data_IF_185532768508
#
_entry.id   IF_185532768508
#
_cell.length_a   1.000
_cell.length_b   1.000
_cell.length_c   1.000
_cell.angle_alpha   90.00
_cell.angle_beta   90.00
_cell.angle_gamma   90.00
#
_symmetry.space_group_name_H-M   'P 1'
#
loop_
_entity.id
_entity.type
_entity.pdbx_description
1 polymer ?
#
# COMPACT_ATOMS: atom_id res chain seq x y z
N UNK A 1 8.16 37.82 -8.43
CA UNK A 1 8.53 36.83 -8.43
C UNK A 1 6.99 35.51 -7.93
N UNK A 2 6.05 36.27 -7.33
CA UNK A 2 4.92 35.44 -7.73
C UNK A 2 4.21 34.73 -8.97
N UNK A 3 4.04 35.88 -9.61
CA UNK A 3 3.67 35.76 -11.19
C UNK A 3 4.12 34.34 -11.82
N UNK A 4 5.26 34.69 -11.69
CA UNK A 4 6.02 33.79 -12.45
C UNK A 4 6.10 32.37 -12.24
N UNK A 5 6.24 31.75 -11.09
CA UNK A 5 5.69 30.36 -10.46
C UNK A 5 4.09 29.95 -10.90
N UNK A 6 3.56 30.37 -11.08
CA UNK A 6 2.00 30.30 -11.66
C UNK A 6 1.96 30.12 -12.63
N UNK A 7 2.69 30.98 -13.88
CA UNK A 7 3.25 30.15 -15.28
C UNK A 7 3.94 29.22 -15.17
N UNK A 8 4.87 29.24 -14.59
CA UNK A 8 5.45 27.90 -15.06
C UNK A 8 4.67 26.53 -14.73
N UNK A 9 3.96 26.78 -13.54
CA UNK A 9 3.35 25.73 -12.91
C UNK A 9 2.09 25.40 -14.27
N UNK A 10 1.51 26.40 -15.01
CA UNK A 10 0.62 26.40 -16.30
C UNK A 10 1.27 25.66 -17.18
N UNK A 11 2.13 25.90 -17.32
CA UNK A 11 3.06 25.60 -18.87
C UNK A 11 3.24 24.21 -18.84
N UNK A 12 3.82 23.83 -16.97
CA UNK A 12 3.77 22.56 -17.09
C UNK A 12 2.50 21.56 -17.23
N UNK A 13 1.85 22.22 -16.55
CA UNK A 13 0.20 21.63 -17.20
C UNK A 13 -0.20 21.19 -18.43
N UNK A 14 -0.14 22.44 -19.35
CA UNK A 14 -0.38 22.34 -20.92
C UNK A 14 0.93 21.76 -21.32
N UNK A 15 2.58 21.13 -21.01
CA UNK A 15 3.00 20.54 -21.63
C UNK A 15 2.72 18.72 -21.33
N UNK A 16 2.36 18.31 -19.91
CA UNK A 16 2.01 17.33 -19.36
C UNK A 16 0.96 16.73 -20.71
N UNK A 17 0.40 17.51 -21.10
CA UNK A 17 -0.94 17.07 -22.39
C UNK A 17 -0.15 16.47 -23.68
N UNK A 18 1.16 17.08 -23.87
CA UNK A 18 1.51 16.45 -24.94
C UNK A 18 2.43 14.83 -25.10
N UNK A 19 2.38 14.39 -23.69
CA UNK A 19 2.91 13.08 -23.64
C UNK A 19 2.21 12.16 -24.09
N UNK A 20 2.63 10.71 -23.87
CA UNK A 20 2.23 9.75 -24.56
C UNK A 20 1.11 9.39 -23.80
N UNK A 21 -0.17 8.48 -23.69
CA UNK A 21 -1.53 8.22 -23.25
C UNK A 21 -0.93 7.81 -21.75
N UNK A 22 0.33 6.58 -21.36
CA UNK A 22 0.50 6.31 -20.48
C UNK A 22 1.21 7.16 -19.31
N UNK A 23 1.98 8.08 -20.45
CA UNK A 23 3.19 8.82 -19.24
C UNK A 23 2.26 10.39 -19.29
N UNK A 24 1.27 10.69 -20.00
CA UNK A 24 0.01 11.64 -19.50
C UNK A 24 -0.29 11.84 -18.10
N UNK A 25 -1.27 10.27 -18.26
CA UNK A 25 -1.86 9.88 -17.15
C UNK A 25 -0.73 10.16 -15.57
N UNK A 26 0.44 9.70 -16.16
CA UNK A 26 1.40 9.34 -14.52
C UNK A 26 1.62 10.75 -14.05
N UNK A 27 1.91 11.38 -15.34
CA UNK A 27 2.64 13.28 -15.50
C UNK A 27 1.34 14.15 -14.67
N UNK A 28 0.03 13.73 -14.96
CA UNK A 28 -1.34 14.39 -14.50
C UNK A 28 -1.24 14.05 -12.89
N UNK A 29 -1.29 12.61 -13.10
CA UNK A 29 -1.67 12.19 -11.13
C UNK A 29 -0.33 12.85 -10.26
N UNK A 30 0.60 12.50 -10.70
CA UNK A 30 2.22 12.90 -10.07
C UNK A 30 1.96 14.60 -9.95
N UNK A 31 1.64 15.72 -11.27
CA UNK A 31 1.36 16.92 -10.80
C UNK A 31 0.45 17.77 -9.30
N UNK A 32 -0.67 16.78 -10.36
CA UNK A 32 -1.83 17.13 -9.29
C UNK A 32 -1.98 16.75 -7.69
N UNK A 33 -1.86 15.51 -7.39
CA UNK A 33 -1.01 14.88 -5.96
C UNK A 33 0.19 16.06 -5.60
N UNK A 34 0.80 16.21 -6.31
CA UNK A 34 2.37 17.33 -5.54
C UNK A 34 1.42 18.29 -4.95
N UNK A 35 0.86 19.08 -6.16
CA UNK A 35 0.28 20.11 -5.96
C UNK A 35 -1.12 20.36 -5.17
N UNK A 36 -1.81 19.66 -4.98
CA UNK A 36 -2.57 19.31 -4.05
C UNK A 36 -2.26 19.11 -2.76
N UNK A 37 -1.29 18.45 -2.48
CA UNK A 37 -0.69 17.84 -1.36
C UNK A 37 0.15 18.92 -0.87
N UNK A 38 0.65 19.92 -1.47
CA UNK A 38 1.47 20.90 -0.98
C UNK A 38 0.54 21.95 -0.15
N UNK A 39 -0.21 22.59 -0.95
CA UNK A 39 -1.48 22.88 -0.70
C UNK A 39 -2.00 22.77 0.42
N UNK A 40 -2.24 21.47 0.61
CA UNK A 40 -2.83 20.59 1.72
C UNK A 40 -2.20 20.95 3.47
N UNK A 41 -0.78 21.02 2.64
CA UNK A 41 -0.15 21.25 4.10
C UNK A 41 0.42 22.55 4.23
N UNK A 42 0.76 23.10 3.38
CA UNK A 42 0.95 24.48 3.66
C UNK A 42 -0.03 25.71 3.79
N UNK A 43 -1.33 25.20 3.48
CA UNK A 43 -2.80 26.09 3.70
C UNK A 43 -2.13 27.46 3.00
N UNK A 44 -1.30 27.81 2.48
CA UNK A 44 -1.31 29.12 1.53
C UNK A 44 -1.98 29.60 0.61
N UNK A 45 -2.20 30.87 0.05
CA UNK A 45 -3.05 31.06 -1.07
C UNK A 45 -2.57 30.70 -2.06
N UNK A 46 -0.75 31.03 -2.10
CA UNK A 46 -0.05 30.73 -3.11
C UNK A 46 -0.46 29.23 -3.43
N UNK A 47 -0.25 28.47 -2.48
CA UNK A 47 -0.22 26.88 -2.55
C UNK A 47 -1.76 26.50 -3.49
N UNK A 48 -2.43 27.30 -3.02
CA UNK A 48 -4.41 26.94 -4.05
C UNK A 48 -4.00 27.85 -5.31
N UNK A 49 -3.35 28.36 -5.64
CA UNK A 49 -3.32 29.48 -6.81
C UNK A 49 -2.65 28.04 -7.94
N UNK A 50 -1.25 27.75 -7.21
CA UNK A 50 -0.78 26.97 -8.26
C UNK A 50 -1.60 25.77 -8.22
N UNK A 51 -2.53 25.10 -7.50
CA UNK A 51 -3.19 23.96 -8.14
C UNK A 51 -4.41 24.68 -9.21
N UNK A 52 -5.38 25.75 -9.30
CA UNK A 52 -5.84 26.19 -9.89
C UNK A 52 -4.79 26.15 -11.95
N UNK A 53 -3.77 26.65 -11.43
CA UNK A 53 -2.79 27.46 -12.55
C UNK A 53 -2.83 26.07 -13.45
N UNK A 54 -2.20 24.97 -12.59
CA UNK A 54 -1.90 23.38 -13.06
C UNK A 54 -3.03 23.43 -14.26
N UNK A 55 -4.19 23.00 -13.28
CA UNK A 55 -6.06 23.04 -14.09
C UNK A 55 -6.38 24.04 -15.40
N UNK A 56 -5.47 25.13 -15.32
CA UNK A 56 -6.16 26.03 -16.06
C UNK A 56 -5.11 25.68 -17.11
N UNK A 57 -4.13 25.20 -17.28
CA UNK A 57 -2.76 24.90 -18.19
C UNK A 57 -3.12 23.99 -19.27
N UNK A 58 -4.16 22.51 -18.31
CA UNK A 58 -4.39 21.60 -18.71
C UNK A 58 -5.37 21.54 -19.79
N UNK A 59 -6.42 22.52 -18.93
CA UNK A 59 -7.88 22.89 -19.77
C UNK A 59 -7.14 23.43 -21.03
N UNK A 60 -6.67 24.66 -21.17
CA UNK A 60 -6.17 25.54 -21.90
C UNK A 60 -5.25 24.50 -23.66
N UNK A 61 -4.49 23.71 -23.06
CA UNK A 61 -3.86 22.69 -23.54
C UNK A 61 -4.91 21.86 -24.72
N UNK A 62 -6.05 21.03 -24.10
CA UNK A 62 -6.76 20.64 -24.15
C UNK A 62 -7.70 21.52 -25.26
N UNK A 63 -8.24 22.53 -25.29
CA UNK A 63 -8.96 23.29 -26.02
C UNK A 63 -8.19 23.96 -27.03
N UNK A 64 -6.85 24.05 -27.32
CA UNK A 64 -5.76 24.45 -27.92
C UNK A 64 -5.81 23.33 -29.05
N UNK A 65 -6.17 21.94 -29.02
CA UNK A 65 -6.35 21.15 -29.71
C UNK A 65 -5.38 19.75 -29.39
N UNK A 66 -4.01 19.58 -28.30
CA UNK A 66 -3.00 19.38 -27.78
C UNK A 66 -3.68 17.91 -27.81
N UNK A 67 -3.72 16.90 -28.76
CA UNK A 67 -3.70 15.70 -28.52
C UNK A 67 -2.52 14.79 -28.72
N UNK A 68 -2.26 14.15 -27.45
CA UNK A 68 -1.51 13.34 -27.63
C UNK A 68 -1.18 11.58 -28.38
N UNK A 69 -0.68 11.22 -28.65
CA UNK A 69 -0.88 9.85 -29.41
C UNK A 69 -1.55 8.83 -28.57
N UNK A 70 -2.50 8.44 -29.00
CA UNK A 70 -3.93 7.21 -28.81
C UNK A 70 -3.08 5.83 -28.42
N UNK A 71 -2.56 5.82 -27.39
CA UNK A 71 -3.02 4.29 -27.11
C UNK A 71 -4.14 3.49 -26.71
N UNK A 72 -4.08 2.34 -27.44
CA UNK A 72 -5.52 1.42 -27.35
C UNK A 72 -5.39 0.95 -25.99
N UNK A 73 -6.69 1.24 -25.34
CA UNK A 73 -6.66 -0.01 -23.90
C UNK A 73 -5.86 -0.61 -23.10
N UNK A 74 -5.36 0.27 -22.18
CA UNK A 74 -4.55 -0.79 -20.64
C UNK A 74 -5.64 -1.67 -20.55
N UNK A 75 -5.40 -2.92 -20.16
CA UNK A 75 -6.23 -3.74 -19.13
C UNK A 75 -6.99 -3.12 -18.36
N UNK A 76 -8.67 -3.11 -17.88
CA UNK A 76 -9.22 -2.04 -16.83
C UNK A 76 -8.87 -2.66 -15.52
N UNK A 77 -7.78 -4.14 -15.22
CA UNK A 77 -7.60 -4.28 -13.74
C UNK A 77 -6.24 -3.92 -13.67
N UNK A 78 -5.39 -3.34 -14.87
CA UNK A 78 -3.67 -2.99 -14.71
C UNK A 78 -4.13 -1.39 -14.11
N UNK A 79 -5.23 -0.94 -14.50
CA UNK A 79 -5.30 0.70 -14.21
C UNK A 79 -5.81 0.79 -12.81
N UNK A 80 -7.01 -0.49 -12.29
CA UNK A 80 -7.08 -0.18 -11.12
C UNK A 80 -6.40 -0.29 -10.17
N UNK A 81 -5.27 -1.77 -10.10
CA UNK A 81 -4.10 -1.42 -9.61
C UNK A 81 -3.36 -0.47 -9.22
N UNK A 82 -3.11 0.14 -10.41
CA UNK A 82 -2.55 1.73 -10.36
C UNK A 82 -2.95 2.53 -9.68
N UNK A 83 -4.41 2.60 -9.87
CA UNK A 83 -4.99 4.22 -9.32
C UNK A 83 -5.01 3.99 -7.84
N UNK A 84 -5.16 2.84 -7.25
CA UNK A 84 -5.00 2.56 -6.08
C UNK A 84 -3.64 2.35 -5.50
N UNK A 85 -2.47 2.06 -5.77
CA UNK A 85 -1.07 1.81 -5.50
C UNK A 85 -1.24 3.64 -5.73
N UNK A 86 -1.24 4.55 -6.36
CA UNK A 86 -0.78 6.14 -6.33
C UNK A 86 -1.72 6.17 -5.23
N UNK A 87 -2.64 6.47 -4.89
CA UNK A 87 -3.92 6.84 -4.03
C UNK A 87 -2.95 6.33 -2.56
N UNK A 88 -2.96 5.45 -2.62
CA UNK A 88 -1.98 5.05 -1.35
C UNK A 88 -0.78 5.32 -0.93
N UNK A 89 0.17 5.83 -2.21
CA UNK A 89 1.52 6.75 -2.05
C UNK A 89 1.19 8.12 -1.69
N UNK A 90 0.40 8.58 -2.18
CA UNK A 90 -0.28 9.95 -1.80
C UNK A 90 -0.69 10.64 -0.41
N UNK A 91 -1.52 9.23 -0.12
CA UNK A 91 -1.87 9.40 1.11
C UNK A 91 -0.20 9.22 2.45
N UNK A 92 0.56 7.94 1.54
CA UNK A 92 1.49 7.76 2.52
C UNK A 92 2.58 9.17 2.57
N UNK A 93 2.74 9.66 1.16
CA UNK A 93 3.57 11.40 1.25
C UNK A 93 3.14 12.14 2.08
N UNK A 94 1.66 12.06 1.99
CA UNK A 94 1.46 13.52 2.71
C UNK A 94 0.95 13.05 4.19
N UNK A 95 1.24 12.37 5.05
CA UNK A 95 1.61 11.81 6.08
C UNK A 95 2.64 11.92 6.51
N UNK A 96 3.77 11.65 5.95
CA UNK A 96 5.24 11.90 6.14
C UNK A 96 5.60 12.86 5.88
N UNK A 97 5.25 13.80 4.89
CA UNK A 97 5.71 14.99 5.04
C UNK A 97 4.86 15.99 6.26
N UNK A 98 3.77 15.82 6.66
CA UNK A 98 2.98 16.49 7.98
C UNK A 98 4.01 15.78 8.88
N UNK A 99 4.64 14.52 9.18
CA UNK A 99 5.67 14.39 10.63
C UNK A 99 6.80 15.05 10.37
N UNK A 100 7.31 15.56 9.02
CA UNK A 100 8.84 15.69 8.77
C UNK A 100 8.72 17.27 9.16
N UNK A 101 7.30 17.66 8.52
CA UNK A 101 7.58 19.46 8.51
C UNK A 101 7.42 19.93 10.22
N UNK A 102 7.93 20.70 10.14
CA UNK A 102 8.29 21.69 11.86
C UNK A 102 6.98 22.24 11.90
N UNK A 103 6.25 22.77 11.00
CA UNK A 103 5.19 23.60 11.06
C UNK A 103 4.70 23.79 10.49
N UNK A 104 3.49 22.34 10.03
CA UNK A 104 2.36 22.33 9.10
C UNK A 104 1.26 23.42 9.47
N UNK A 105 1.22 24.18 8.84
CA UNK A 105 -0.18 24.98 9.11
C UNK A 105 -1.55 24.85 8.10
N UNK A 106 -1.55 23.68 6.72
CA UNK A 106 -2.55 23.82 6.37
C UNK A 106 -3.47 22.46 6.93
N UNK A 107 -4.48 22.44 6.37
CA UNK A 107 -5.58 21.17 6.58
C UNK A 107 -5.18 19.93 6.61
N UNK A 108 -3.95 19.55 6.42
CA UNK A 108 -3.48 18.22 6.71
C UNK A 108 -2.91 18.34 8.11
N UNK A 109 -2.17 19.23 8.66
CA UNK A 109 -1.25 19.24 9.85
C UNK A 109 -1.95 18.28 10.92
N UNK A 110 -2.87 17.87 10.69
CA UNK A 110 -4.15 17.01 11.74
C UNK A 110 -3.67 15.93 11.73
N UNK A 111 -3.31 15.32 10.24
CA UNK A 111 -2.65 14.02 10.59
C UNK A 111 -1.74 13.42 10.90
N UNK A 112 -0.60 14.34 11.52
CA UNK A 112 0.30 14.03 12.67
C UNK A 112 -0.25 13.55 13.99
N UNK A 113 -1.75 14.24 14.27
CA UNK A 113 -1.74 13.71 15.46
C UNK A 113 -2.27 11.96 15.29
N UNK A 114 -3.16 12.05 14.53
CA UNK A 114 -3.54 10.72 14.35
C UNK A 114 -2.75 9.43 14.03
N UNK A 115 -1.32 10.01 13.89
CA UNK A 115 0.23 8.75 12.91
C UNK A 115 1.02 8.79 14.58
N UNK A 116 1.18 9.89 15.25
CA UNK A 116 2.15 10.34 16.21
C UNK A 116 2.12 9.03 17.10
N UNK A 117 2.77 9.00 17.98
CA UNK A 117 3.28 7.80 19.36
C UNK A 117 2.27 8.60 20.50
N UNK A 118 1.89 7.75 21.81
CA UNK A 118 1.19 8.23 22.22
C UNK A 118 1.62 9.84 23.40
N UNK A 119 0.97 10.10 23.49
CA UNK A 119 0.98 11.86 23.99
C UNK A 119 1.97 11.78 25.15
N UNK A 120 2.26 10.79 26.11
CA UNK A 120 3.55 11.23 26.94
C UNK A 120 4.72 10.55 26.21
N UNK A 121 4.65 10.82 24.80
CA UNK A 121 6.04 10.64 24.23
C UNK A 121 6.19 12.01 23.46
N UNK A 122 5.12 12.92 23.42
CA UNK A 122 4.78 14.34 22.71
C UNK A 122 5.82 15.14 23.03
N UNK A 123 6.44 15.59 24.34
CA UNK A 123 7.11 16.35 24.76
C UNK A 123 8.87 16.11 24.37
N UNK A 124 8.96 14.54 23.65
CA UNK A 124 10.46 14.25 23.89
C UNK A 124 11.19 13.85 22.40
N UNK A 125 11.07 14.82 21.94
CA UNK A 125 11.85 14.85 20.53
C UNK A 125 13.19 14.16 20.01
N UNK A 126 12.91 13.45 19.93
CA UNK A 126 13.76 12.48 19.18
C UNK A 126 13.69 11.47 17.86
N UNK A 127 14.83 11.18 17.58
CA UNK A 127 14.90 9.74 16.52
C UNK A 127 14.02 8.49 16.36
N UNK A 128 13.58 7.88 17.54
CA UNK A 128 12.74 7.00 17.95
C UNK A 128 11.59 7.18 17.87
N UNK A 129 10.82 8.72 18.52
CA UNK A 129 9.76 9.06 18.40
C UNK A 129 9.44 9.08 16.69
N UNK A 130 10.02 9.98 15.93
CA UNK A 130 9.95 10.24 14.61
C UNK A 130 9.58 8.68 13.74
N UNK A 131 10.22 7.81 14.11
CA UNK A 131 10.61 6.27 13.48
C UNK A 131 9.53 5.81 14.11
N UNK A 132 8.67 5.72 15.01
CA UNK A 132 7.30 5.14 15.19
C UNK A 132 6.24 5.58 14.42
N UNK A 133 6.19 7.24 14.73
CA UNK A 133 5.46 7.76 13.68
C UNK A 133 4.98 7.37 12.13
N UNK A 134 6.94 7.09 11.79
CA UNK A 134 6.71 6.40 10.06
C UNK A 134 6.34 5.30 9.86
N UNK A 135 6.25 4.39 11.55
CA UNK A 135 5.63 3.23 11.07
C UNK A 135 3.88 2.71 10.14
N UNK A 136 3.26 3.46 10.80
CA UNK A 136 1.73 3.28 9.57
C UNK A 136 1.77 3.59 8.25
N UNK A 137 2.84 4.87 8.12
CA UNK A 137 3.27 5.69 7.04
C UNK A 137 3.75 4.31 6.13
N UNK A 138 4.90 3.78 7.30
CA UNK A 138 5.82 3.15 5.98
C UNK A 138 5.17 1.54 5.54
N UNK A 139 4.09 1.36 6.45
CA UNK A 139 3.48 0.08 6.51
C UNK A 139 2.34 -0.04 5.07
N UNK A 140 1.81 1.53 5.26
CA UNK A 140 1.38 2.09 4.05
C UNK A 140 1.80 1.79 2.82
N UNK A 141 2.93 2.47 2.59
CA UNK A 141 3.85 2.44 1.12
C UNK A 141 4.14 0.90 0.90
N UNK A 142 4.43 -0.22 2.27
CA UNK A 142 4.44 -1.64 1.96
C UNK A 142 3.56 -2.32 1.44
N UNK A 143 2.16 -1.68 1.73
CA UNK A 143 0.77 -2.15 1.13
C UNK A 143 0.62 -1.53 -0.14
N UNK A 144 0.95 -0.23 -0.87
CA UNK A 144 1.01 0.20 -1.92
C UNK A 144 1.70 -0.29 -2.87
N UNK A 145 3.15 -1.19 -2.32
CA UNK A 145 3.68 -1.78 -3.49
C UNK A 145 3.14 -3.30 -3.46
N UNK A 146 2.25 -3.94 -2.50
CA UNK A 146 1.79 -4.86 -2.91
C UNK A 146 -0.03 -4.89 -3.42
N UNK A 147 -0.48 -3.49 -3.55
CA UNK A 147 -1.40 -3.13 -4.47
C UNK A 147 -0.95 -3.20 -5.81
N UNK A 148 0.17 -2.35 -6.09
CA UNK A 148 0.56 -2.48 -7.01
C UNK A 148 0.95 -4.20 -8.08
N UNK A 149 1.34 -4.37 -7.53
CA UNK A 149 1.39 -6.40 -7.74
C UNK A 149 -0.06 -7.04 -7.74
N UNK A 150 -0.90 -6.46 -7.23
CA UNK A 150 -2.17 -6.75 -7.30
C UNK A 150 -2.79 -7.91 -6.27
N UNK A 151 -1.97 -7.95 -5.35
CA UNK A 151 -1.48 -8.78 -4.15
C UNK A 151 -3.24 -8.40 -3.31
N UNK A 152 -4.07 -9.49 -2.86
CA UNK A 152 -5.33 -9.67 -2.48
C UNK A 152 -5.23 -9.12 -0.76
N UNK A 153 -4.09 -9.61 0.02
CA UNK A 153 -3.39 -9.21 1.32
C UNK A 153 -3.25 -8.06 1.13
N UNK A 154 -2.56 -7.11 0.65
CA UNK A 154 -2.57 -5.59 0.14
C UNK A 154 -3.62 -4.74 0.49
N UNK A 155 -4.47 -5.57 -0.12
CA UNK A 155 -6.04 -4.95 -0.54
C UNK A 155 -6.89 -4.56 1.04
N UNK A 156 -6.98 -6.04 1.60
CA UNK A 156 -7.50 -6.46 3.08
C UNK A 156 -6.86 -5.36 3.72
N UNK A 157 -5.09 -5.20 4.05
CA UNK A 157 -4.30 -4.55 4.95
C UNK A 157 -4.55 -2.79 4.80
N UNK A 158 -4.29 -2.86 3.39
CA UNK A 158 -4.65 -1.46 3.52
C UNK A 158 -5.97 -0.98 3.96
N UNK A 159 -7.44 -1.65 3.57
CA UNK A 159 -8.89 -1.51 4.15
C UNK A 159 -8.55 -1.52 5.81
N UNK A 160 -7.78 -2.18 6.46
CA UNK A 160 -8.05 -2.81 7.21
C UNK A 160 -7.15 -1.25 8.49
N UNK A 161 -5.88 -1.20 7.81
CA UNK A 161 -5.06 -0.10 8.68
C UNK A 161 -5.80 1.36 8.39
N UNK A 162 -6.44 1.85 7.41
CA UNK A 162 -7.09 2.87 6.86
C UNK A 162 -8.60 3.39 8.26
N UNK A 163 -8.94 1.85 8.12
CA UNK A 163 -10.25 1.40 9.01
C UNK A 163 -9.91 2.21 10.61
N UNK A 164 -8.56 1.81 11.09
CA UNK A 164 -8.42 1.50 12.27
C UNK A 164 -7.90 3.24 12.57
N UNK A 165 -7.01 3.60 11.28
CA UNK A 165 -6.73 5.25 11.90
C UNK A 165 -7.99 5.87 11.75
N UNK A 166 -9.08 5.39 10.97
CA UNK A 166 -10.41 6.72 10.91
C UNK A 166 -10.97 6.91 11.88
N UNK A 167 -11.38 5.32 12.60
CA UNK A 167 -11.94 4.80 13.47
C UNK A 167 -11.41 5.68 14.62
N UNK A 168 -10.03 5.50 15.06
CA UNK A 168 -9.82 5.69 16.44
C UNK A 168 -10.08 7.55 16.12
N UNK A 169 -9.04 7.88 14.81
CA UNK A 169 -9.05 9.66 15.24
C UNK A 169 -10.97 10.07 15.03
N UNK A 170 -11.92 9.63 14.64
CA UNK A 170 -13.60 9.91 15.12
C UNK A 170 -13.70 9.59 16.84
N UNK A 171 -13.22 8.53 17.05
CA UNK A 171 -13.24 8.05 18.51
C UNK A 171 -12.43 9.41 19.08
N UNK A 172 -11.47 9.44 18.79
CA UNK A 172 -10.58 10.54 20.02
C UNK A 172 -11.12 12.06 19.72
N UNK A 173 -11.68 12.47 18.35
CA UNK A 173 -12.37 13.92 18.30
C UNK A 173 -13.57 13.90 19.92
N UNK A 174 -14.20 12.86 19.47
CA UNK A 174 -15.66 12.42 20.14
C UNK A 174 -15.44 12.49 21.66
N UNK A 175 -14.39 12.14 22.22
CA UNK A 175 -13.65 12.18 23.59
C UNK A 175 -13.14 13.86 23.76
N UNK A 176 -12.50 14.33 23.25
CA UNK A 176 -12.03 15.49 22.98
C UNK A 176 -13.15 16.61 23.08
N UNK A 177 -14.09 16.33 22.61
CA UNK A 177 -15.31 17.22 22.41
C UNK A 177 -16.26 16.97 24.07
N UNK A 178 -16.29 15.93 24.38
CA UNK A 178 -17.24 15.17 25.12
C UNK A 178 -16.31 16.28 26.70
N UNK A 179 -15.15 16.06 26.91
CA UNK A 179 -14.03 16.81 27.85
C UNK A 179 -14.38 18.25 27.72
N UNK A 180 -14.27 18.78 26.15
CA UNK A 180 -13.89 19.98 26.38
C UNK A 180 -15.70 21.05 26.18
N UNK A 181 -17.06 20.36 26.20
CA UNK A 181 -17.78 21.20 27.04
C UNK A 181 -18.32 21.58 28.05
N UNK A 182 -18.72 22.98 27.94
CA UNK A 182 -19.57 23.53 28.62
C UNK A 182 -19.88 23.43 29.74
N UNK A 183 -20.38 23.76 31.27
CA UNK A 183 -21.80 22.84 31.91
C UNK A 183 -22.91 22.93 31.38
N UNK A 184 -22.93 23.64 30.31
CA UNK A 184 -23.96 23.60 29.57
C UNK A 184 -24.33 22.56 28.41
N UNK A 185 -23.46 21.91 28.54
CA UNK A 185 -22.67 20.49 27.49
C UNK A 185 -22.87 21.52 26.11
N UNK A 186 -21.97 22.50 25.64
CA UNK A 186 -22.07 23.33 24.60
C UNK A 186 -20.38 23.05 24.49
N UNK A 187 -19.63 22.76 23.22
CA UNK A 187 -18.07 22.69 22.82
C UNK A 187 -17.97 23.98 23.05
N UNK A 188 -16.66 24.21 23.47
CA UNK A 188 -16.26 25.63 22.91
C UNK A 188 -16.49 26.41 21.56
N UNK A 189 -16.24 27.27 21.15
CA UNK A 189 -15.78 27.36 19.38
C UNK A 189 -14.46 26.84 18.82
N UNK A 190 -13.29 27.07 19.76
CA UNK A 190 -12.71 26.85 19.45
C UNK A 190 -11.53 24.89 19.51
N UNK A 191 -12.97 24.27 20.34
CA UNK A 191 -12.82 22.85 19.92
C UNK A 191 -13.84 22.45 19.11
N UNK A 192 -15.36 23.16 18.23
CA UNK A 192 -15.74 22.90 17.17
C UNK A 192 -14.75 23.05 16.08
N UNK A 193 -13.82 24.40 15.86
CA UNK A 193 -12.53 24.57 15.00
C UNK A 193 -11.81 23.32 14.71
N UNK A 194 -11.31 22.93 16.16
CA UNK A 194 -10.18 21.92 16.19
C UNK A 194 -11.09 20.61 15.45
N UNK A 195 -11.93 20.36 16.15
CA UNK A 195 -12.37 18.97 15.52
C UNK A 195 -12.86 18.74 14.18
N UNK A 196 -13.46 20.22 13.44
CA UNK A 196 -13.49 20.43 12.69
C UNK A 196 -12.36 19.88 11.65
N UNK A 197 -11.26 20.26 11.77
CA UNK A 197 -9.57 19.78 11.27
C UNK A 197 -9.59 18.69 11.50
N UNK A 198 -9.75 17.58 12.45
CA UNK A 198 -9.75 16.51 12.49
C UNK A 198 -10.91 15.47 11.68
N UNK A 199 -11.60 16.03 11.16
CA UNK A 199 -12.14 15.22 9.99
C UNK A 199 -11.18 14.71 8.86
N UNK A 200 -10.28 16.32 8.44
CA UNK A 200 -9.50 15.66 7.11
C UNK A 200 -8.67 14.59 7.32
N UNK A 201 -8.08 14.34 8.11
CA UNK A 201 -7.56 13.01 8.50
C UNK A 201 -8.67 11.72 7.97
N UNK A 202 -9.62 12.00 8.59
CA UNK A 202 -11.58 10.68 8.60
C UNK A 202 -11.98 10.69 7.15
N UNK A 203 -11.75 12.05 6.34
CA UNK A 203 -12.49 11.99 5.05
C UNK A 203 -11.12 11.43 4.00
N UNK A 204 -9.73 11.37 4.76
CA UNK A 204 -8.64 11.24 3.38
C UNK A 204 -8.65 9.57 3.82
N UNK A 205 -8.32 9.23 4.72
CA UNK A 205 -8.84 7.50 5.07
C UNK A 205 -10.09 6.92 4.23
N UNK A 206 -11.03 8.03 4.44
CA UNK A 206 -12.28 7.12 3.95
C UNK A 206 -12.20 7.36 2.28
N UNK A 207 -11.69 8.58 1.84
CA UNK A 207 -11.25 8.29 0.42
C UNK A 207 -10.92 7.04 -0.36
N UNK A 208 -9.56 6.85 0.72
CA UNK A 208 -8.47 5.98 0.03
C UNK A 208 -9.32 4.29 0.19
N UNK A 209 -9.91 4.53 0.98
CA UNK A 209 -10.92 3.25 1.45
C UNK A 209 -11.96 3.38 0.14
N UNK A 210 -12.55 3.76 -0.09
CA UNK A 210 -13.71 3.75 -1.24
C UNK A 210 -12.95 3.67 -2.79
N UNK A 211 -12.05 4.83 -3.24
CA UNK A 211 -10.70 4.11 -4.03
C UNK A 211 -10.55 2.30 -4.58
N UNK A 212 -10.05 2.29 -3.24
CA UNK A 212 -9.29 0.68 -3.13
C UNK A 212 -10.64 -0.40 -3.13
N UNK A 213 -11.90 0.02 -2.48
CA UNK A 213 -13.22 -0.61 -2.30
C UNK A 213 -13.42 -0.95 -4.11
N UNK A 214 -13.56 0.50 -4.89
CA UNK A 214 -14.15 0.36 -5.88
C UNK A 214 -13.65 -0.22 -6.72
N UNK A 215 -12.22 -0.47 -6.84
CA UNK A 215 -10.75 -1.04 -7.90
C UNK A 215 -11.29 -2.37 -7.17
N UNK A 216 -11.82 -3.63 -6.22
CA UNK A 216 -11.45 -4.51 -5.32
C UNK A 216 -11.04 -5.61 -6.75
N UNK A 217 -11.90 -5.51 -7.45
CA UNK A 217 -12.04 -6.71 -8.93
C UNK A 217 -10.38 -6.56 -9.67
N UNK A 218 -9.68 -5.69 -9.49
CA UNK A 218 -8.13 -6.28 -9.55
C UNK A 218 -7.31 -6.75 -9.06
N UNK A 219 -7.71 -6.75 -7.45
CA UNK A 219 -6.34 -8.21 -6.87
C UNK A 219 -6.98 -9.34 -6.88
N UNK A 220 -6.69 -10.20 -7.73
CA UNK A 220 -6.77 -11.46 -7.36
C UNK A 220 -5.40 -11.85 -6.85
N UNK A 221 -4.67 -11.91 -6.44
CA UNK A 221 -3.40 -13.26 -6.14
C UNK A 221 -3.85 -13.09 -4.78
N UNK A 222 -4.03 -14.11 -4.35
CA UNK A 222 -3.89 -15.16 -3.26
C UNK A 222 -2.37 -15.42 -2.32
N UNK A 223 -2.79 -15.00 -1.23
CA UNK A 223 -1.74 -15.15 -1.09
C UNK A 223 -2.16 -17.13 -0.02
N UNK A 224 -1.17 -18.18 -0.26
CA UNK A 224 -1.05 -19.67 0.38
C UNK A 224 -1.59 -19.89 1.27
N UNK A 225 -2.70 -20.07 2.24
CA UNK A 225 -3.28 -20.22 3.21
C UNK A 225 -1.99 -21.21 4.63
N UNK A 226 -0.96 -21.24 4.11
CA UNK A 226 0.26 -22.36 4.83
C UNK A 226 0.95 -20.71 4.96
N UNK A 227 1.23 -20.16 4.13
CA UNK A 227 2.19 -19.13 4.32
C UNK A 227 0.87 -17.76 5.18
N UNK A 228 -0.10 -17.76 5.26
CA UNK A 228 -0.93 -16.96 6.32
C UNK A 228 -0.85 -17.25 7.78
N UNK A 229 -1.06 -18.62 7.93
CA UNK A 229 -0.82 -18.97 9.17
C UNK A 229 0.49 -18.76 9.89
N UNK A 230 1.55 -19.06 8.93
CA UNK A 230 3.11 -19.16 9.30
C UNK A 230 3.21 -17.63 9.83
N UNK A 231 2.91 -16.79 8.91
CA UNK A 231 2.64 -15.34 9.05
C UNK A 231 2.25 -15.00 10.56
N UNK A 232 0.74 -15.21 10.41
CA UNK A 232 0.30 -15.28 12.36
C UNK A 232 1.41 -15.63 13.04
N UNK A 233 1.35 -16.65 13.31
CA UNK A 233 2.31 -17.71 14.23
C UNK A 233 3.24 -16.52 14.58
N UNK A 234 3.80 -16.14 13.29
CA UNK A 234 5.49 -15.07 13.97
C UNK A 234 4.75 -13.96 14.48
N UNK A 235 3.89 -13.25 13.57
CA UNK A 235 3.50 -12.10 14.28
C UNK A 235 2.90 -12.40 15.83
N UNK A 236 2.16 -13.29 16.16
CA UNK A 236 1.96 -13.44 17.37
C UNK A 236 2.78 -14.08 18.71
N UNK A 237 4.12 -14.58 17.59
CA UNK A 237 5.15 -14.69 18.63
C UNK A 237 6.25 -13.25 19.02
N UNK A 238 6.01 -12.62 18.52
CA UNK A 238 6.60 -11.25 18.16
C UNK A 238 5.77 -10.88 19.44
N UNK A 239 4.41 -10.07 19.42
CA UNK A 239 4.06 -9.50 20.44
C UNK A 239 4.05 -10.32 21.67
N UNK A 240 3.68 -11.63 21.79
CA UNK A 240 4.20 -11.92 23.06
C UNK A 240 5.64 -11.98 23.29
N UNK A 241 6.47 -12.25 22.17
CA UNK A 241 7.74 -11.61 23.15
C UNK A 241 8.18 -10.65 23.57
N UNK A 242 7.67 -9.18 23.05
CA UNK A 242 7.84 -7.62 23.10
C UNK A 242 6.38 -7.47 25.05
N UNK A 243 5.20 -8.55 24.81
CA UNK A 243 4.90 -8.16 26.27
C UNK A 243 5.02 -8.84 27.33
N UNK A 244 5.96 -10.35 26.96
CA UNK A 244 7.16 -10.45 27.82
C UNK A 244 7.80 -9.72 28.57
N UNK A 245 8.64 -9.23 27.57
CA UNK A 245 9.75 -7.97 27.35
C UNK A 245 9.32 -7.46 28.83
N UNK A 246 7.94 -6.67 27.93
CA UNK A 246 7.88 -5.09 29.00
C UNK A 246 7.20 -5.45 30.33
N UNK A 247 6.79 -7.05 30.41
CA UNK A 247 6.40 -7.65 32.04
C UNK A 247 7.80 -7.44 32.77
N UNK A 248 8.86 -8.22 32.25
CA UNK A 248 9.85 -8.19 32.38
C UNK A 248 10.84 -6.66 33.26
N UNK A 249 11.17 -6.13 32.03
CA UNK A 249 11.76 -4.64 31.88
C UNK A 249 10.86 -4.15 33.16
N UNK A 250 9.42 -3.92 33.00
CA UNK A 250 8.35 -3.26 33.97
C UNK A 250 8.84 -3.80 35.21
N UNK A 251 8.44 -5.03 35.67
CA UNK A 251 8.69 -5.29 37.06
C UNK A 251 10.38 -5.31 37.56
N UNK A 252 11.12 -5.11 36.57
CA UNK A 252 12.68 -4.80 37.56
C UNK A 252 12.88 -3.15 37.38
N UNK A 253 11.94 -2.77 36.90
CA UNK A 253 11.78 -0.87 36.95
C UNK A 253 10.81 -0.38 37.21
N UNK A 254 9.87 -1.29 38.39
CA UNK A 254 8.35 -0.65 38.51
C UNK A 254 8.41 0.56 39.85
N UNK A 255 9.64 0.72 40.72
CA UNK A 255 10.20 1.80 41.44
C UNK A 255 10.56 2.77 40.59
N UNK A 256 10.95 2.48 39.49
CA UNK A 256 10.77 4.35 38.40
C UNK A 256 9.70 4.76 38.10
N UNK A 257 8.57 4.25 38.37
CA UNK A 257 7.37 4.93 37.76
C UNK A 257 6.89 5.72 38.55
N UNK A 258 6.06 6.43 38.17
CA UNK A 258 5.09 7.71 39.02
C UNK A 258 3.50 7.45 38.58
N UNK A 259 3.02 7.14 39.14
CA UNK A 259 1.49 7.80 38.80
C UNK A 259 1.18 9.00 38.42
N UNK A 260 0.46 8.91 36.77
CA UNK A 260 0.31 10.54 36.42
C UNK A 260 -0.40 11.14 37.33
N UNK A 261 -1.66 10.87 38.58
CA UNK A 261 -2.16 11.58 38.99
C UNK A 261 -1.42 12.71 39.75
N UNK A 262 -0.62 11.73 41.05
CA UNK A 262 0.27 12.22 41.62
C UNK A 262 1.16 13.48 41.35
N UNK A 263 1.66 13.24 39.62
CA UNK A 263 2.24 14.46 39.16
C UNK A 263 1.31 15.57 38.74
N UNK A 264 0.28 15.35 38.74
CA UNK A 264 -1.26 16.44 38.38
C UNK A 264 -1.37 16.93 40.12
N UNK A 265 -1.15 16.10 41.10
CA UNK A 265 -1.57 17.15 42.21
C UNK A 265 -0.93 17.84 42.93
N UNK A 266 0.28 17.66 42.34
CA UNK A 266 1.97 18.42 43.32
C UNK A 266 2.09 17.50 44.62
N UNK A 267 0.87 16.68 45.07
CA UNK A 267 1.94 15.82 45.95
C UNK A 267 3.43 15.48 46.24
N UNK A 268 4.26 15.72 47.33
CA UNK A 268 5.30 15.51 47.31
C UNK A 268 5.42 13.61 46.89
N UNK A 269 6.51 13.87 46.09
CA UNK A 269 6.30 12.49 45.24
C UNK A 269 6.80 11.08 46.37
N UNK A 270 6.28 10.91 47.51
CA UNK A 270 6.89 9.91 47.89
C UNK A 270 6.59 8.40 47.52
N UNK A 271 7.76 7.78 46.93
CA UNK A 271 7.69 6.91 46.22
C UNK A 271 6.64 5.08 47.17
N UNK A 272 5.93 5.59 47.20
CA UNK A 272 5.09 4.31 48.61
C UNK A 272 4.01 3.58 47.53
N UNK A 273 3.40 3.73 46.28
CA UNK A 273 3.16 3.25 45.20
C UNK A 273 3.94 2.56 44.41
N UNK A 274 4.48 1.85 44.27
CA UNK A 274 4.98 0.73 43.42
C UNK A 274 4.12 0.58 42.28
N UNK A 275 4.53 0.84 40.93
CA UNK A 275 3.54 0.62 39.51
C UNK A 275 3.38 -1.34 39.48
N UNK A 276 1.70 -1.21 39.31
CA UNK A 276 1.82 -2.88 39.50
C UNK A 276 1.65 -3.31 37.90
N UNK A 277 2.32 -4.83 37.89
CA UNK A 277 2.74 -5.13 36.58
C UNK A 277 1.67 -5.02 35.46
N UNK A 278 0.15 -5.18 35.71
CA UNK A 278 -0.20 -5.04 34.94
C UNK A 278 -0.70 -3.49 34.67
N UNK A 279 -0.64 -2.32 34.98
CA UNK A 279 -0.31 -1.17 34.96
C UNK A 279 0.32 -0.69 33.91
N UNK A 280 1.30 -1.11 34.43
CA UNK A 280 2.72 -1.28 33.05
C UNK A 280 2.71 -1.85 31.45
N UNK A 281 1.33 -2.99 31.77
CA UNK A 281 1.45 -3.52 30.58
C UNK A 281 0.45 -2.87 29.96
N UNK A 282 -0.94 -2.29 30.56
CA UNK A 282 -2.17 -1.56 29.92
C UNK A 282 -1.33 -0.09 29.17
N UNK A 283 -0.21 0.61 30.18
CA UNK A 283 0.49 1.81 29.44
C UNK A 283 1.35 1.42 28.18
N UNK A 284 2.40 0.28 28.04
CA UNK A 284 3.07 -0.07 26.83
C UNK A 284 1.86 -0.58 25.83
N UNK A 285 0.60 -1.00 26.10
CA UNK A 285 0.23 -1.35 25.02
C UNK A 285 -0.48 -0.84 24.53
N UNK A 286 -1.11 0.87 25.09
CA UNK A 286 -1.11 2.39 24.67
C UNK A 286 -0.15 2.64 24.00
N UNK A 287 1.15 2.40 24.15
CA UNK A 287 2.42 3.17 23.58
C UNK A 287 2.18 2.48 21.83
N UNK A 288 1.77 1.22 21.87
CA UNK A 288 1.56 0.74 20.15
C UNK A 288 0.36 0.61 19.66
N UNK A 289 -0.37 1.44 20.13
CA UNK A 289 -1.23 2.51 19.26
C UNK A 289 -0.93 3.53 18.39
N UNK A 290 -1.58 3.98 17.66
CA UNK A 290 -1.81 5.60 17.17
C UNK A 290 -2.02 6.59 18.03
N UNK A 291 -1.53 7.50 18.24
CA UNK A 291 -1.65 8.73 19.45
C UNK A 291 -3.39 8.73 19.59
N UNK A 292 -3.94 8.87 18.18
CA UNK A 292 -5.41 9.32 18.36
C UNK A 292 -6.33 8.03 19.17
N UNK A 293 -5.68 6.61 18.86
CA UNK A 293 -6.33 5.59 19.77
C UNK A 293 -5.44 5.92 21.04
N UNK A 294 -4.96 5.99 21.38
CA UNK A 294 -4.00 6.14 22.71
C UNK A 294 -4.67 6.98 23.57
N UNK A 295 -4.61 8.31 22.91
CA UNK A 295 -5.90 9.56 23.53
C UNK A 295 -7.08 8.98 24.59
N UNK A 296 -7.73 7.71 23.88
CA UNK A 296 -9.39 7.49 24.35
C UNK A 296 -8.88 7.54 26.03
N UNK A 297 -7.48 6.69 26.24
CA UNK A 297 -7.62 5.44 27.25
C UNK A 297 -6.03 6.65 27.80
N UNK A 298 -6.45 7.55 29.47
CA UNK A 298 -5.21 7.94 30.32
C UNK A 298 -4.21 6.94 30.51
N UNK A 299 -3.44 7.61 30.05
CA UNK A 299 -1.68 6.27 31.06
C UNK A 299 -2.04 6.69 32.13
N UNK A 300 -1.56 5.86 32.89
CA UNK A 300 -1.70 5.43 34.51
C UNK A 300 -0.19 6.28 34.85
N UNK A 301 0.77 5.85 34.19
CA UNK A 301 2.26 5.96 34.76
C UNK A 301 3.17 6.51 33.61
N UNK A 302 3.95 7.11 34.80
CA UNK A 302 5.30 8.34 33.99
C UNK A 302 6.85 7.48 34.21
N UNK A 303 7.57 7.16 33.60
CA UNK A 303 8.95 7.01 33.60
C UNK A 303 9.90 7.98 34.04
N UNK A 304 10.39 7.97 35.37
CA UNK A 304 10.85 8.63 35.55
C UNK A 304 12.72 8.93 35.38
N UNK A 305 13.14 7.49 35.31
CA UNK A 305 14.46 6.82 34.65
C UNK A 305 14.93 6.57 33.25
N UNK A 306 16.35 6.97 32.79
CA UNK A 306 16.29 6.50 31.73
C UNK A 306 16.28 4.88 31.01
N UNK A 307 16.48 4.19 32.62
CA UNK A 307 15.81 2.78 32.31
C UNK A 307 14.84 2.20 32.37
N UNK A 308 13.47 3.48 32.90
CA UNK A 308 12.23 3.00 32.55
C UNK A 308 12.18 3.28 31.50
N UNK A 309 11.91 4.55 30.63
CA UNK A 309 11.85 4.72 29.79
C UNK A 309 12.60 4.12 28.30
N UNK A 310 13.81 3.72 28.06
CA UNK A 310 14.59 2.81 27.62
C UNK A 310 13.32 1.48 26.75
N UNK A 311 12.98 0.57 27.71
CA UNK A 311 12.14 -0.37 27.33
C UNK A 311 10.60 0.10 26.57
N UNK A 312 10.16 1.42 26.90
CA UNK A 312 9.02 2.37 26.48
C UNK A 312 8.97 3.16 25.11
N UNK A 313 10.52 2.75 25.02
CA UNK A 313 10.55 3.18 23.16
C UNK A 313 10.94 2.29 22.62
N UNK A 314 12.23 1.35 23.13
CA UNK A 314 12.27 0.24 22.43
C UNK A 314 11.40 -0.48 22.26
N UNK A 315 10.52 -1.37 22.50
CA UNK A 315 9.26 -2.54 22.53
C UNK A 315 8.95 -2.10 21.75
N UNK A 316 8.07 -0.57 21.51
CA UNK A 316 7.16 -0.32 20.42
C UNK A 316 7.71 -0.37 19.04
N UNK A 317 9.19 0.43 18.95
CA UNK A 317 10.22 0.43 17.86
C UNK A 317 10.37 -1.60 17.23
N UNK A 318 10.48 -2.46 18.11
CA UNK A 318 11.22 -3.47 17.66
C UNK A 318 9.37 -4.20 16.92
N UNK A 319 8.11 -4.03 18.16
CA UNK A 319 7.13 -4.32 17.77
C UNK A 319 6.84 -4.28 15.87
N UNK A 320 6.97 -2.72 16.03
CA UNK A 320 5.98 -2.09 14.67
C UNK A 320 7.58 -2.52 13.64
N UNK A 321 8.62 -2.42 13.72
CA UNK A 321 9.60 -3.30 12.63
C UNK A 321 9.93 -4.90 12.79
N UNK A 322 9.23 -5.31 13.59
CA UNK A 322 9.33 -6.56 13.24
C UNK A 322 7.72 -7.19 12.26
N UNK A 323 7.02 -6.43 12.87
CA UNK A 323 5.34 -6.33 12.25
C UNK A 323 5.83 -5.61 10.52
N UNK A 324 6.51 -5.03 10.17
CA UNK A 324 6.87 -4.48 8.77
C UNK A 324 7.61 -5.43 8.02
N UNK A 325 8.67 -6.19 8.69
CA UNK A 325 9.25 -7.35 8.29
C UNK A 325 8.68 -8.46 7.81
N UNK A 326 7.82 -8.62 8.54
CA UNK A 326 6.81 -10.15 8.60
C UNK A 326 5.96 -9.51 7.30
N UNK A 327 5.30 -8.50 7.07
CA UNK A 327 4.37 -8.65 5.87
C UNK A 327 5.41 -8.06 4.62
N UNK A 328 6.24 -7.21 5.01
CA UNK A 328 7.45 -7.09 3.86
C UNK A 328 7.71 -8.42 3.56
N UNK A 329 8.56 -9.55 4.17
CA UNK A 329 7.98 -10.72 4.04
C UNK A 329 7.30 -11.35 3.45
N UNK A 330 5.77 -11.43 3.50
CA UNK A 330 4.83 -11.97 2.89
C UNK A 330 4.69 -11.42 1.58
N UNK A 331 4.74 -10.16 1.59
CA UNK A 331 4.53 -8.98 0.10
C UNK A 331 5.26 -9.55 -0.86
N UNK A 332 7.14 -9.84 -0.61
CA UNK A 332 8.12 -9.93 -1.18
C UNK A 332 8.24 -11.93 -1.71
N UNK A 333 7.64 -12.54 -0.99
CA UNK A 333 7.75 -14.17 -1.29
C UNK A 333 7.06 -14.51 -2.83
N UNK A 334 7.79 -14.99 -3.58
CA UNK A 334 7.53 -15.37 -4.85
C UNK A 334 5.76 -16.10 -4.83
N UNK A 335 4.70 -15.80 -5.39
CA UNK A 335 3.88 -16.38 -5.63
C UNK A 335 4.41 -17.52 -6.16
N UNK A 336 4.12 -18.83 -5.16
CA UNK A 336 4.21 -20.40 -5.56
C UNK A 336 3.37 -19.90 -7.27
N UNK A 337 4.23 -20.40 -7.75
CA UNK A 337 4.09 -20.66 -9.47
C UNK A 337 3.38 -22.38 -9.01
N UNK A 338 1.98 -22.66 -9.36
CA UNK A 338 0.96 -23.90 -9.17
C UNK A 338 1.99 -24.88 -9.89
N UNK A 339 1.48 -26.21 -9.41
CA UNK A 339 2.85 -26.97 -9.19
C UNK A 339 1.92 -27.15 -10.96
N UNK A 340 3.25 -27.32 -11.41
CA UNK A 340 3.55 -28.04 -13.02
C UNK A 340 3.09 -28.94 -13.21
N UNK A 341 1.72 -29.26 -13.82
CA UNK A 341 1.39 -30.49 -14.66
C UNK A 341 2.85 -31.38 -15.21
N UNK A 342 2.46 -32.51 -14.72
CA UNK A 342 3.63 -33.52 -15.35
C UNK A 342 3.73 -33.52 -16.60
N UNK A 343 5.11 -33.41 -17.24
CA UNK A 343 4.98 -33.56 -18.66
C UNK A 343 4.51 -34.26 -19.67
N UNK A 344 4.80 -35.41 -19.11
CA UNK A 344 3.76 -36.39 -19.74
C UNK A 344 2.89 -36.49 -20.08
N UNK A 345 1.75 -34.88 -19.40
CA UNK A 345 0.56 -34.97 -19.80
C UNK A 345 0.58 -33.63 -20.92
N UNK A 346 1.59 -33.10 -21.10
CA UNK A 346 1.78 -31.91 -22.62
C UNK A 346 2.21 -33.04 -23.46
N UNK A 347 2.50 -34.35 -23.15
CA UNK A 347 3.94 -35.30 -24.71
C UNK A 347 2.26 -35.48 -25.79
N UNK A 348 1.19 -35.96 -24.75
CA UNK A 348 0.49 -36.04 -26.20
C UNK A 348 -0.27 -35.28 -26.75
N UNK A 349 -0.53 -34.14 -26.48
CA UNK A 349 -1.43 -32.95 -26.90
C UNK A 349 -0.29 -32.49 -27.86
N UNK A 350 1.26 -32.48 -27.18
CA UNK A 350 2.54 -32.23 -29.15
C UNK A 350 2.19 -33.57 -29.38
N UNK A 351 1.83 -34.21 -29.49
CA UNK A 351 1.72 -35.46 -30.57
C UNK A 351 0.46 -35.25 -31.64
N UNK A 352 -0.52 -34.99 -30.81
CA UNK A 352 -1.85 -34.77 -31.54
C UNK A 352 -2.05 -33.39 -32.63
N UNK A 353 -1.45 -32.06 -32.07
CA UNK A 353 -1.70 -31.08 -32.62
C UNK A 353 -0.05 -30.61 -32.89
N UNK A 354 1.23 -30.83 -32.42
CA UNK A 354 2.08 -29.95 -32.64
C UNK A 354 2.23 -28.73 -32.07
N UNK A 355 3.47 -27.45 -32.45
CA UNK A 355 3.20 -26.42 -31.98
C UNK A 355 4.43 -25.55 -32.86
N UNK A 356 4.55 -26.12 -33.79
CA UNK A 356 5.29 -25.49 -35.04
C UNK A 356 6.99 -26.17 -34.61
N UNK A 357 7.61 -25.52 -35.63
CA UNK A 357 9.01 -25.98 -35.78
C UNK A 357 9.84 -26.30 -34.25
N UNK A 358 8.80 -25.91 -33.44
CA UNK A 358 10.15 -25.19 -32.02
C UNK A 358 9.36 -26.27 -31.18
N UNK A 359 8.13 -26.64 -31.37
CA UNK A 359 6.81 -27.03 -30.14
C UNK A 359 7.67 -28.27 -29.40
N UNK A 360 8.88 -28.66 -29.81
CA UNK A 360 9.30 -29.93 -29.06
C UNK A 360 10.28 -29.81 -28.03
N UNK A 361 10.74 -27.99 -27.90
CA UNK A 361 11.43 -27.59 -26.77
C UNK A 361 10.56 -27.15 -25.72
N UNK A 362 9.19 -27.32 -25.53
CA UNK A 362 8.56 -27.65 -24.50
C UNK A 362 8.79 -28.64 -23.58
N UNK A 363 9.60 -29.92 -24.40
CA UNK A 363 9.50 -30.90 -23.25
C UNK A 363 11.52 -30.68 -22.38
N UNK A 364 11.99 -29.84 -22.73
CA UNK A 364 13.22 -29.56 -22.28
C UNK A 364 12.84 -29.33 -20.68
N UNK A 365 14.11 -29.93 -20.29
CA UNK A 365 14.60 -29.59 -18.92
C UNK A 365 14.44 -28.28 -17.99
N UNK A 366 13.59 -27.46 -16.77
CA UNK A 366 13.69 -26.58 -16.57
C UNK A 366 12.46 -25.77 -16.75
N UNK A 367 11.62 -26.31 -17.80
CA UNK A 367 10.16 -25.41 -18.02
C UNK A 367 9.05 -26.07 -17.12
N UNK A 368 8.36 -25.40 -17.07
CA UNK A 368 7.21 -25.30 -16.70
C UNK A 368 6.34 -26.15 -17.19
N UNK A 369 5.34 -26.63 -17.12
CA UNK A 369 4.05 -27.26 -17.66
C UNK A 369 2.43 -27.00 -17.25
N UNK A 370 1.62 -26.20 -18.35
CA UNK A 370 0.74 -25.97 -17.98
C UNK A 370 -0.51 -27.27 -19.08
N UNK A 371 -1.15 -27.46 -18.37
CA UNK A 371 -2.11 -28.11 -19.33
C UNK A 371 -3.99 -27.99 -18.57
N UNK A 372 -4.51 -27.37 -19.71
CA UNK A 372 -6.31 -26.89 -19.30
C UNK A 372 -6.72 -27.92 -18.55
N UNK A 373 -7.71 -27.74 -17.61
CA UNK A 373 -8.31 -28.37 -16.82
C UNK A 373 -9.14 -29.51 -17.55
N UNK A 374 -9.67 -29.21 -18.94
CA UNK A 374 -10.50 -29.76 -19.80
C UNK A 374 -9.29 -30.92 -20.72
N UNK A 375 -7.66 -30.64 -20.81
CA UNK A 375 -7.04 -31.35 -21.74
C UNK A 375 -6.65 -31.53 -23.23
N UNK A 376 -7.33 -29.75 -23.14
CA UNK A 376 -7.80 -29.63 -24.78
C UNK A 376 -6.97 -28.65 -25.16
N UNK A 377 -5.47 -27.73 -24.25
CA UNK A 377 -4.89 -26.91 -24.22
C UNK A 377 -3.36 -27.44 -23.32
N UNK A 378 -2.45 -27.33 -23.83
CA UNK A 378 -1.28 -26.77 -22.80
C UNK A 378 -0.22 -26.03 -23.40
N UNK A 379 1.22 -25.63 -22.69
CA UNK A 379 1.97 -25.03 -23.00
C UNK A 379 3.08 -25.33 -21.77
N UNK A 380 4.45 -25.29 -22.76
CA UNK A 380 5.41 -24.85 -21.41
C UNK A 380 5.62 -23.32 -21.55
N UNK A 381 5.98 -23.43 -19.82
CA UNK A 381 6.56 -21.83 -19.81
C UNK A 381 7.40 -21.89 -19.06
N UNK A 382 7.86 -20.44 -18.78
CA UNK A 382 9.30 -20.26 -17.45
C UNK A 382 8.14 -18.83 -16.54
N UNK A 383 8.22 -19.15 -15.52
CA UNK A 383 7.97 -18.18 -14.76
C UNK A 383 9.31 -16.63 -14.26
N UNK A 384 9.20 -15.86 -14.71
CA UNK A 384 10.21 -14.85 -13.98
C UNK A 384 9.29 -13.44 -14.17
N UNK A 385 10.19 -12.67 -13.00
CA UNK A 385 9.65 -11.26 -13.29
C UNK A 385 8.31 -11.08 -12.72
N UNK A 386 7.51 -12.38 -12.58
CA UNK A 386 6.25 -11.85 -12.50
C UNK A 386 5.35 -12.16 -13.91
N UNK A 387 5.83 -12.64 -14.84
CA UNK A 387 5.82 -13.13 -16.09
C UNK A 387 5.77 -14.26 -16.48
N UNK A 388 4.55 -15.06 -16.97
CA UNK A 388 4.59 -16.27 -17.67
C UNK A 388 5.10 -16.24 -18.86
N UNK A 389 6.21 -16.58 -19.60
CA UNK A 389 6.69 -16.77 -20.53
C UNK A 389 6.62 -17.76 -21.22
N UNK A 390 5.73 -18.03 -22.79
CA UNK A 390 5.60 -19.56 -23.24
C UNK A 390 6.96 -20.01 -24.23
N UNK A 391 7.44 -21.32 -24.12
CA UNK A 391 8.64 -21.29 -24.69
C UNK A 391 8.43 -21.03 -26.13
N UNK A 392 7.15 -21.36 -26.63
CA UNK A 392 6.45 -21.22 -28.31
C UNK A 392 5.00 -21.23 -28.21
N UNK A 393 4.25 -21.52 -29.02
CA UNK A 393 2.82 -21.76 -29.44
C UNK A 393 2.49 -22.40 -27.88
N UNK A 394 0.90 -22.16 -27.93
CA UNK A 394 -0.07 -23.04 -27.16
C UNK A 394 -0.07 -24.02 -28.04
N UNK A 395 -0.42 -25.03 -27.38
CA UNK A 395 -0.44 -26.75 -28.24
C UNK A 395 -2.35 -26.68 -28.32
N UNK A 396 -2.96 -26.66 -28.49
CA UNK A 396 -4.51 -27.06 -28.97
C UNK A 396 -4.92 -27.57 -30.15
N UNK A 397 -5.90 -27.74 -30.05
CA UNK A 397 -7.24 -28.59 -31.27
C UNK A 397 -7.19 -27.50 -32.33
N UNK A 398 -6.75 -27.39 -33.64
CA UNK A 398 -7.13 -26.66 -34.27
C UNK A 398 -8.70 -25.29 -34.44
N UNK A 399 -7.99 -24.48 -34.70
CA UNK A 399 -9.45 -23.57 -34.40
C UNK A 399 -9.71 -22.97 -33.14
N UNK A 400 -9.33 -23.53 -32.08
CA UNK A 400 -9.48 -23.00 -30.78
C UNK A 400 -8.53 -22.02 -30.15
N UNK A 401 -7.94 -21.54 -31.03
CA UNK A 401 -6.67 -20.62 -30.53
C UNK A 401 -6.97 -19.46 -29.49
N UNK A 402 -8.07 -18.79 -29.49
CA UNK A 402 -9.10 -17.69 -28.71
C UNK A 402 -9.10 -18.52 -27.64
N UNK A 403 -9.75 -19.66 -27.35
CA UNK A 403 -9.74 -20.45 -26.09
C UNK A 403 -8.86 -20.59 -25.68
N UNK A 404 -7.80 -21.28 -25.97
CA UNK A 404 -6.37 -21.55 -25.74
C UNK A 404 -5.98 -20.44 -24.93
N UNK A 405 -6.03 -19.04 -25.50
CA UNK A 405 -5.66 -17.74 -25.25
C UNK A 405 -6.23 -17.41 -23.56
N UNK A 406 -7.22 -17.12 -23.71
CA UNK A 406 -8.48 -16.67 -22.63
C UNK A 406 -7.79 -18.23 -21.42
N UNK A 407 -8.09 -19.06 -21.57
CA UNK A 407 -7.84 -20.36 -20.73
C UNK A 407 -6.20 -20.24 -20.25
N UNK A 408 -5.63 -20.10 -20.88
CA UNK A 408 -4.01 -19.71 -20.39
C UNK A 408 -3.66 -18.16 -19.38
N UNK A 409 -4.38 -17.27 -19.91
CA UNK A 409 -4.49 -16.04 -19.80
C UNK A 409 -5.15 -15.97 -18.01
N UNK A 410 -5.63 -17.30 -17.87
CA UNK A 410 -6.69 -16.79 -16.78
C UNK A 410 -5.72 -17.95 -15.70
N UNK A 411 -5.07 -19.20 -16.19
CA UNK A 411 -4.30 -19.73 -15.52
C UNK A 411 -2.96 -18.56 -14.92
N UNK A 412 -2.88 -18.27 -15.76
CA UNK A 412 -1.37 -16.99 -15.43
C UNK A 412 -2.09 -15.91 -14.57
N UNK A 413 -3.30 -15.44 -14.98
CA UNK A 413 -3.56 -14.10 -13.99
C UNK A 413 -3.98 -14.99 -12.52
N UNK A 414 -4.74 -15.79 -12.05
CA UNK A 414 -4.72 -16.32 -10.64
C UNK A 414 -3.50 -16.99 -10.21
N UNK A 415 -2.45 -17.24 -11.08
CA UNK A 415 -1.21 -17.35 -10.51
C UNK A 415 -0.10 -16.27 -10.08
N UNK A 416 -0.80 -15.11 -10.15
CA UNK A 416 -0.31 -13.66 -9.99
C UNK A 416 0.80 -13.56 -11.46
N UNK A 417 0.99 -13.99 -12.31
CA UNK A 417 1.70 -13.83 -13.40
C UNK A 417 0.85 -12.98 -14.96
N UNK A 418 1.89 -12.97 -15.38
CA UNK A 418 1.26 -11.78 -16.58
C UNK A 418 1.83 -12.81 -17.78
N UNK A 419 0.88 -13.14 -18.58
CA UNK A 419 0.90 -14.22 -19.77
C UNK A 419 2.00 -13.19 -20.13
N UNK A 420 2.43 -13.69 -21.21
CA UNK A 420 3.92 -13.42 -22.29
C UNK A 420 4.13 -14.41 -23.61
N UNK A 421 3.41 -14.73 -25.04
CA UNK A 421 3.55 -15.64 -26.04
C UNK A 421 5.26 -15.02 -26.46
N UNK A 422 5.22 -16.10 -26.67
CA UNK A 422 7.33 -15.70 -27.77
C UNK A 422 6.84 -16.82 -28.46
N UNK A 423 7.60 -16.85 -29.10
CA UNK A 423 7.92 -17.05 -31.37
C UNK A 423 6.51 -18.11 -30.85
N UNK A 424 5.48 -17.00 -31.42
CA UNK A 424 4.15 -17.82 -31.89
C UNK A 424 3.76 -17.50 -33.12
N UNK A 425 3.70 -18.56 -33.70
CA UNK A 425 2.92 -18.60 -35.43
C UNK A 425 1.64 -17.82 -35.73
N UNK A 426 1.55 -17.08 -36.51
CA UNK A 426 0.46 -16.26 -37.30
C UNK A 426 -0.87 -16.48 -36.69
N UNK A 427 -1.06 -17.79 -37.16
CA UNK A 427 -2.90 -18.12 -36.53
C UNK A 427 -2.72 -17.62 -34.96
N UNK A 428 -2.01 -17.76 -33.95
CA UNK A 428 -2.01 -17.50 -32.81
C UNK A 428 -2.44 -16.34 -32.05
N UNK A 429 -1.07 -15.50 -33.33
CA UNK A 429 -0.96 -13.95 -33.11
C UNK A 429 -2.01 -13.74 -33.83
N UNK A 430 -2.82 -13.51 -34.58
CA UNK A 430 -4.43 -13.41 -34.68
C UNK A 430 -5.50 -13.15 -33.86
N UNK A 431 -5.53 -14.38 -33.18
CA UNK A 431 -6.14 -15.02 -32.19
C UNK A 431 -5.63 -13.85 -31.28
N UNK A 432 -4.54 -13.67 -30.79
CA UNK A 432 -4.17 -12.84 -29.75
C UNK A 432 -4.66 -11.18 -29.96
N UNK A 433 -4.48 -10.57 -30.95
CA UNK A 433 -4.61 -9.41 -31.87
C UNK A 433 -6.15 -9.10 -31.41
N UNK A 434 -6.99 -10.20 -31.85
CA UNK A 434 -8.40 -9.99 -31.64
C UNK A 434 -8.85 -9.85 -30.28
N UNK A 435 -8.14 -10.66 -29.57
CA UNK A 435 -8.55 -10.68 -27.73
C UNK A 435 -7.80 -9.46 -27.48
N UNK A 436 -6.91 -8.64 -27.71
CA UNK A 436 -6.51 -7.10 -27.67
C UNK A 436 -5.30 -7.26 -27.22
N UNK A 437 -4.64 -8.23 -27.39
CA UNK A 437 -2.64 -8.44 -26.95
C UNK A 437 -2.36 -7.20 -27.82
N UNK A 438 -1.41 -7.02 -27.84
CA UNK A 438 0.07 -6.70 -28.42
C UNK A 438 1.11 -7.74 -29.00
N UNK A 439 1.36 -7.08 -30.28
CA UNK A 439 2.00 -8.25 -31.37
C UNK A 439 3.12 -7.51 -31.36
N UNK A 440 4.34 -7.94 -31.18
CA UNK A 440 5.81 -7.29 -31.81
C UNK A 440 6.45 -8.68 -32.54
N UNK A 441 6.58 -8.47 -33.89
CA UNK A 441 7.78 -9.44 -34.66
C UNK A 441 9.37 -9.03 -33.98
N UNK A 442 10.09 -10.26 -33.83
CA UNK A 442 11.21 -10.48 -33.33
C UNK A 442 11.67 -11.14 -34.17
N UNK A 443 11.66 -11.93 -34.57
CA UNK A 443 12.40 -12.65 -35.60
C UNK A 443 11.65 -13.19 -36.74
N UNK A 444 12.26 -13.35 -38.06
CA UNK A 444 11.64 -14.00 -39.09
C UNK A 444 12.11 -15.86 -39.19
N UNK A 445 11.21 -17.10 -39.31
CA UNK A 445 11.79 -18.10 -39.73
C UNK A 445 12.18 -18.74 -41.25
N UNK A 446 13.23 -19.01 -41.10
CA UNK A 446 13.39 -19.47 -42.68
C UNK A 446 13.60 -21.06 -42.19
N UNK A 447 12.28 -21.74 -43.20
CA UNK A 447 12.28 -23.09 -43.40
C UNK A 447 13.36 -23.09 -44.79
N UNK A 448 14.23 -24.51 -44.87
CA UNK A 448 14.45 -24.90 -45.72
C UNK A 448 14.21 -26.19 -46.01
N UNK A 449 13.86 -26.56 -47.37
CA UNK A 449 13.33 -27.68 -47.53
C UNK A 449 14.44 -28.47 -48.26
N UNK A 450 14.61 -29.76 -47.66
CA UNK A 450 15.41 -30.71 -47.66
C UNK A 450 15.63 -31.93 -49.05
#
# INVERSE_FOLDING_TARGET
LWGTSLILVALVGAAAQSLASHWRWRARFLLIGILILSAAILGSAISYARVWSLLAGMVAARLAGVRGARSDSGNDITIGRQLASVAALCWACAAALTVVSSAPEGPLAQMRWSLGPAWWLEGRTGVITTLLCLAPITLQLIFAYGLRKGRRAAYFGTLILQLILGLSTVAATGVALAQGADENGMARPELVTTASLLLVPVILNAALCIITWWVRRSFTIHAEPSTTSTLLRRWLLLMVGCAGAVLVLGFLTSDSFVPLEALNSGEDLTVTDNATPLQILHDYTLALLPTATASIFEPSLVPMTLFAEAPVLWVPLVAWGGTLAIILSALLARPRIPLSSPLESLTPLLRAHGAGTLGWMQTWEGNQVWVSPTGEAGVAYRGSGGVALTVTDLVYEPGKASEAIALFSAFASDSGLTPALYSVHEELAQAACEEGWTIMQVAEESLLDL
#
